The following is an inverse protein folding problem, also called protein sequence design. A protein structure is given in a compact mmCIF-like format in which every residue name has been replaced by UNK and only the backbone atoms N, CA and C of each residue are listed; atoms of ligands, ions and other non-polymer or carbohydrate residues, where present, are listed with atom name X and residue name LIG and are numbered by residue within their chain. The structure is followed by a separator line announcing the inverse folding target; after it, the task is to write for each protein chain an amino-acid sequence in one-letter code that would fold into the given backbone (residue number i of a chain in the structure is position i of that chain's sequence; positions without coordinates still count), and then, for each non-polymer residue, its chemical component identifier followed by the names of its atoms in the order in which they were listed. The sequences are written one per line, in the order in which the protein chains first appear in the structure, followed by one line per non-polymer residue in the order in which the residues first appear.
data_IF_413064049517
#
_entry.id   IF_413064049517
#
_cell.length_a   1.000
_cell.length_b   1.000
_cell.length_c   1.000
_cell.angle_alpha   90.00
_cell.angle_beta   90.00
_cell.angle_gamma   90.00
#
_symmetry.space_group_name_H-M   'P 1'
#
loop_
_entity.id
_entity.type
_entity.pdbx_description
1 polymer ?
#
# COMPACT_ATOMS: atom_id res chain seq x y z
N UNK A 1 15.91 -12.70 -7.65
CA UNK A 1 14.57 -12.28 -8.52
C UNK A 1 14.40 -10.88 -8.59
N UNK A 2 14.47 -10.47 -9.89
CA UNK A 2 14.16 -8.77 -10.28
C UNK A 2 13.09 -8.32 -9.67
N UNK A 3 13.24 -7.14 -9.11
CA UNK A 3 12.00 -6.46 -8.47
C UNK A 3 10.56 -6.59 -9.54
N UNK A 4 10.71 -6.24 -11.09
CA UNK A 4 9.56 -6.48 -11.77
C UNK A 4 9.48 -7.79 -12.33
N UNK A 5 9.90 -9.13 -11.78
CA UNK A 5 9.62 -10.19 -12.10
C UNK A 5 9.16 -10.60 -10.74
N UNK A 6 8.64 -9.83 -9.71
CA UNK A 6 7.75 -10.00 -8.28
C UNK A 6 6.55 -9.44 -8.76
N UNK A 7 6.46 -8.05 -9.03
CA UNK A 7 5.18 -7.12 -9.18
C UNK A 7 4.55 -7.78 -9.78
N UNK A 8 5.42 -8.15 -11.47
CA UNK A 8 4.60 -8.79 -12.69
C UNK A 8 4.17 -10.34 -12.22
N UNK A 9 4.43 -11.21 -11.18
CA UNK A 9 3.84 -12.06 -10.88
C UNK A 9 2.39 -12.13 -9.54
N UNK A 10 2.82 -11.02 -8.94
CA UNK A 10 1.83 -10.92 -8.12
C UNK A 10 0.22 -10.16 -8.77
N UNK A 11 0.98 -9.45 -10.03
CA UNK A 11 -0.52 -8.81 -11.16
C UNK A 11 -1.13 -9.97 -11.78
N UNK A 12 -0.22 -11.08 -12.06
CA UNK A 12 -0.77 -12.15 -12.74
C UNK A 12 -1.94 -12.39 -12.79
N UNK A 13 -2.84 -12.50 -11.98
CA UNK A 13 -4.38 -13.09 -11.63
C UNK A 13 -4.93 -11.47 -12.67
N UNK A 14 -4.79 -10.39 -12.16
CA UNK A 14 -5.38 -9.15 -13.03
C UNK A 14 -5.68 -8.90 -14.41
N UNK A 15 -3.90 -9.28 -14.61
CA UNK A 15 -3.25 -9.22 -16.13
C UNK A 15 -4.27 -10.18 -16.97
N UNK A 16 -4.52 -11.52 -16.32
CA UNK A 16 -4.76 -12.62 -16.88
C UNK A 16 -6.49 -12.15 -17.15
N UNK A 17 -7.18 -11.76 -16.00
CA UNK A 17 -8.21 -10.74 -15.98
C UNK A 17 -8.63 -10.25 -17.16
N UNK A 18 -8.12 -9.49 -17.32
CA UNK A 18 -7.95 -7.79 -18.45
C UNK A 18 -7.61 -8.69 -19.32
N UNK A 19 -6.83 -9.23 -19.90
CA UNK A 19 -6.13 -9.75 -21.15
C UNK A 19 -6.97 -10.80 -22.01
N UNK A 20 -7.54 -11.80 -21.22
CA UNK A 20 -8.62 -12.72 -21.75
C UNK A 20 -10.00 -11.81 -22.22
N UNK A 21 -10.30 -11.17 -21.66
CA UNK A 21 -11.48 -10.27 -21.73
C UNK A 21 -11.37 -9.60 -22.99
N UNK A 22 -10.52 -8.69 -23.03
CA UNK A 22 -9.88 -7.58 -23.76
C UNK A 22 -9.86 -8.57 -25.58
N UNK A 23 -9.13 -9.83 -25.28
CA UNK A 23 -9.21 -10.81 -26.79
C UNK A 23 -10.32 -11.14 -27.30
N UNK A 24 -11.02 -11.26 -26.30
CA UNK A 24 -12.23 -12.31 -26.31
C UNK A 24 -12.96 -11.05 -27.19
N UNK A 25 -13.06 -9.91 -26.74
CA UNK A 25 -14.33 -8.63 -27.10
C UNK A 25 -13.72 -8.87 -28.60
N UNK A 26 -12.20 -8.46 -28.54
CA UNK A 26 -11.75 -8.35 -30.24
C UNK A 26 -11.72 -8.98 -31.26
N UNK A 27 -11.88 -10.57 -30.47
CA UNK A 27 -11.90 -11.61 -31.88
C UNK A 27 -13.85 -11.48 -32.54
N UNK A 28 -14.74 -10.58 -31.93
CA UNK A 28 -15.93 -10.44 -32.49
C UNK A 28 -16.29 -9.04 -32.96
N UNK A 29 -15.04 -8.28 -33.52
CA UNK A 29 -15.52 -7.05 -33.98
C UNK A 29 -14.60 -6.10 -33.83
N UNK A 30 -15.19 -4.80 -34.61
CA UNK A 30 -14.24 -3.66 -34.23
C UNK A 30 -14.33 -2.56 -32.92
N UNK A 31 -13.68 -2.11 -32.57
CA UNK A 31 -13.51 -0.85 -31.38
C UNK A 31 -15.02 -0.03 -31.66
N UNK A 32 -15.80 -0.64 -31.41
CA UNK A 32 -17.40 -0.24 -31.43
C UNK A 32 -17.37 0.30 -29.99
N UNK A 33 -18.93 0.99 -29.81
CA UNK A 33 -19.57 1.12 -28.63
C UNK A 33 -19.95 -0.15 -27.75
N UNK A 34 -20.08 -0.65 -28.36
CA UNK A 34 -20.33 -2.33 -27.23
C UNK A 34 -18.70 -2.23 -26.67
N UNK A 35 -17.49 -2.59 -27.52
CA UNK A 35 -16.62 -2.83 -27.00
C UNK A 35 -16.07 -1.76 -25.99
N UNK A 36 -16.22 -0.93 -25.81
CA UNK A 36 -15.79 0.30 -25.05
C UNK A 36 -16.42 0.33 -23.38
N UNK A 37 -17.84 0.09 -23.66
CA UNK A 37 -18.60 -0.14 -22.63
C UNK A 37 -18.16 -1.71 -21.99
N UNK A 38 -18.21 -2.87 -22.14
CA UNK A 38 -17.75 -4.07 -22.06
C UNK A 38 -16.29 -4.04 -21.17
N UNK A 39 -15.33 -2.89 -22.30
CA UNK A 39 -13.80 -2.49 -21.44
C UNK A 39 -14.35 -1.75 -20.18
N UNK A 40 -14.84 -1.14 -20.29
CA UNK A 40 -15.41 -0.19 -18.87
C UNK A 40 -15.78 -1.40 -17.62
N UNK A 41 -16.33 -2.08 -17.94
CA UNK A 41 -16.86 -3.11 -16.97
C UNK A 41 -15.82 -3.96 -16.62
N UNK A 42 -14.80 -4.31 -17.27
CA UNK A 42 -13.95 -5.04 -16.98
C UNK A 42 -12.59 -4.28 -16.43
N UNK A 43 -12.79 -3.16 -16.22
CA UNK A 43 -11.71 -2.21 -15.32
C UNK A 43 -12.26 -2.27 -14.27
N UNK A 44 -13.94 -1.84 -14.22
CA UNK A 44 -14.91 -1.82 -12.86
C UNK A 44 -14.56 -3.13 -11.67
N UNK A 45 -14.47 -4.44 -12.42
CA UNK A 45 -14.70 -5.71 -11.97
C UNK A 45 -13.36 -5.94 -11.79
N UNK A 46 -11.75 -5.24 -11.92
CA UNK A 46 -10.68 -5.28 -11.61
C UNK A 46 -10.58 -4.05 -10.68
N UNK A 47 -11.75 -3.90 -9.93
CA UNK A 47 -11.62 -2.99 -8.98
C UNK A 47 -11.09 -1.26 -9.33
N UNK A 48 -10.78 -1.11 -10.40
CA UNK A 48 -10.08 0.23 -10.94
C UNK A 48 -11.36 1.17 -10.24
N UNK A 49 -12.32 1.11 -10.05
CA UNK A 49 -13.18 2.02 -9.79
C UNK A 49 -13.90 2.65 -11.06
N UNK A 50 -15.51 2.60 -10.71
CA UNK A 50 -16.46 2.97 -11.83
C UNK A 50 -15.83 4.64 -12.79
N UNK A 51 -15.80 5.44 -11.92
CA UNK A 51 -15.43 7.07 -12.12
C UNK A 51 -14.29 7.13 -13.11
N UNK A 52 -13.37 6.20 -12.61
CA UNK A 52 -11.72 6.09 -12.97
C UNK A 52 -11.95 5.12 -14.41
N UNK A 53 -12.75 4.17 -14.45
CA UNK A 53 -12.86 3.31 -15.56
C UNK A 53 -13.58 3.94 -16.63
N UNK A 54 -14.41 5.01 -16.46
CA UNK A 54 -15.01 5.88 -17.32
C UNK A 54 -14.08 6.84 -17.93
N UNK A 55 -13.35 7.39 -17.05
CA UNK A 55 -12.18 8.42 -17.87
C UNK A 55 -10.83 8.11 -18.23
N UNK A 56 -10.96 6.23 -17.46
CA UNK A 56 -9.76 5.36 -18.76
C UNK A 56 -9.90 5.38 -20.29
N UNK A 57 -11.50 4.32 -20.35
CA UNK A 57 -12.28 4.27 -21.54
C UNK A 57 -12.25 5.05 -22.53
N UNK A 58 -12.47 6.33 -22.22
CA UNK A 58 -13.01 7.61 -23.20
C UNK A 58 -11.56 7.97 -23.42
N UNK A 59 -10.97 8.43 -22.72
CA UNK A 59 -9.61 8.75 -23.37
C UNK A 59 -8.80 7.98 -23.97
N UNK A 60 -9.22 6.43 -23.72
CA UNK A 60 -8.94 5.27 -25.06
C UNK A 60 -9.55 5.56 -26.02
N UNK A 61 -11.15 5.90 -26.48
CA UNK A 61 -11.89 6.21 -27.05
C UNK A 61 -11.58 7.10 -28.20
N UNK A 62 -11.05 8.44 -27.53
CA UNK A 62 -10.40 9.26 -28.38
C UNK A 62 -9.00 9.09 -29.01
N UNK A 63 -8.48 8.14 -28.18
CA UNK A 63 -6.83 8.09 -28.81
C UNK A 63 -6.58 7.24 -29.63
N UNK A 64 -7.57 6.29 -29.33
CA UNK A 64 -7.78 5.29 -30.53
C UNK A 64 -8.18 5.29 -31.73
N UNK A 65 -8.84 6.41 -32.24
CA UNK A 65 -9.58 6.79 -33.17
C UNK A 65 -8.34 7.93 -33.64
N UNK A 66 -7.32 8.45 -33.04
CA UNK A 66 -6.71 9.57 -33.57
C UNK A 66 -5.81 8.90 -34.12
N UNK A 67 -5.34 7.82 -33.48
CA UNK A 67 -3.94 7.13 -33.54
C UNK A 67 -4.59 5.51 -34.75
N UNK A 68 -5.59 5.28 -34.66
CA UNK A 68 -5.87 4.58 -35.87
C UNK A 68 -5.81 3.18 -35.37
N UNK A 69 -6.05 2.91 -34.09
CA UNK A 69 -5.33 1.52 -33.21
C UNK A 69 -6.77 0.68 -33.96
N UNK A 70 -6.64 -0.88 -33.92
CA UNK A 70 -7.20 -1.71 -34.54
C UNK A 70 -7.67 -2.85 -33.57
N UNK A 71 -6.40 -3.11 -32.93
CA UNK A 71 -6.33 -4.35 -32.24
C UNK A 71 -6.21 -4.18 -30.71
N UNK A 72 -5.98 -5.77 -30.18
CA UNK A 72 -5.76 -5.63 -29.35
C UNK A 72 -4.15 -5.29 -28.38
N UNK A 73 -3.18 -5.59 -29.08
CA UNK A 73 -2.15 -4.75 -28.69
C UNK A 73 -2.03 -3.30 -28.49
N UNK A 74 -2.45 -2.75 -29.81
CA UNK A 74 -2.62 -1.49 -29.57
C UNK A 74 -3.20 -1.23 -28.58
N UNK A 75 -4.72 -1.03 -28.15
CA UNK A 75 -5.18 -0.76 -26.92
C UNK A 75 -4.72 -1.21 -25.90
N UNK A 76 -3.90 -2.42 -25.43
CA UNK A 76 -3.39 -2.76 -24.47
C UNK A 76 -1.87 -1.82 -24.63
N UNK A 77 -0.95 -1.34 -25.32
CA UNK A 77 0.00 -0.32 -25.41
C UNK A 77 -0.89 1.14 -24.86
N UNK A 78 -1.92 1.27 -25.66
CA UNK A 78 -2.53 2.72 -25.20
C UNK A 78 -3.10 2.78 -23.34
N UNK A 79 -3.83 1.90 -23.38
CA UNK A 79 -4.37 1.51 -21.49
C UNK A 79 -2.65 2.10 -20.81
N UNK A 80 -1.66 1.57 -21.34
CA UNK A 80 -0.47 1.44 -20.33
C UNK A 80 -0.23 2.78 -20.71
N UNK A 81 -0.03 3.95 -21.90
CA UNK A 81 0.20 5.01 -22.09
C UNK A 81 -0.63 5.94 -20.81
N UNK A 82 -2.12 6.04 -21.14
CA UNK A 82 -2.91 6.78 -20.42
C UNK A 82 -2.54 7.05 -18.96
N UNK A 83 -2.31 5.40 -18.20
CA UNK A 83 -1.92 4.97 -17.05
C UNK A 83 -0.58 5.93 -16.75
N UNK A 84 0.10 6.06 -17.72
CA UNK A 84 1.72 6.56 -16.76
C UNK A 84 1.77 7.82 -16.97
N UNK A 85 0.73 8.48 -18.03
CA UNK A 85 0.66 9.63 -18.18
C UNK A 85 -0.41 10.25 -16.68
N UNK A 86 -0.99 9.61 -16.49
CA UNK A 86 -2.30 9.95 -15.22
C UNK A 86 -1.00 10.03 -13.46
N UNK A 87 -0.39 9.00 -13.75
CA UNK A 87 0.71 8.71 -12.42
C UNK A 87 1.92 8.99 -12.74
N UNK A 88 2.32 10.02 -14.06
CA UNK A 88 3.56 10.75 -13.69
C UNK A 88 3.65 12.34 -12.91
N UNK A 89 2.61 12.33 -12.83
CA UNK A 89 1.99 13.74 -11.86
C UNK A 89 1.99 12.83 -10.19
N UNK A 90 2.09 11.86 -9.65
CA UNK A 90 2.36 11.74 -8.38
C UNK A 90 3.62 11.28 -8.02
N UNK A 91 3.85 12.01 -6.69
CA UNK A 91 4.91 11.99 -6.06
C UNK A 91 5.43 10.00 -5.71
N UNK A 92 6.32 10.03 -5.66
CA UNK A 92 6.71 8.60 -5.13
C UNK A 92 6.89 8.83 -3.93
N UNK A 93 6.70 8.59 -2.76
CA UNK A 93 7.75 8.84 -1.60
C UNK A 93 9.08 8.28 -0.99
N UNK A 94 9.62 9.26 -0.77
CA UNK A 94 11.28 9.12 -0.59
C UNK A 94 11.04 9.54 0.87
N UNK A 95 11.75 8.47 1.53
CA UNK A 95 12.06 8.52 3.11
C UNK A 95 13.28 9.16 3.57
N UNK A 96 13.15 10.22 4.29
CA UNK A 96 14.03 10.86 4.85
C UNK A 96 14.70 10.59 6.40
N UNK A 97 15.89 10.29 6.85
CA UNK A 97 16.26 10.01 8.18
C UNK A 97 16.70 10.76 8.98
N UNK A 98 16.45 10.63 10.65
CA UNK A 98 15.85 9.77 10.91
C UNK A 98 14.35 9.87 10.66
N UNK A 99 14.21 8.10 10.55
CA UNK A 99 12.49 8.10 10.37
C UNK A 99 11.80 7.46 11.76
N UNK A 100 10.86 8.13 11.62
CA UNK A 100 9.88 7.30 12.63
C UNK A 100 8.31 7.44 11.96
N UNK A 101 8.11 5.50 11.05
CA UNK A 101 6.98 5.58 10.53
C UNK A 101 6.25 4.61 11.29
N UNK A 102 4.74 5.21 11.67
CA UNK A 102 3.94 4.80 12.11
C UNK A 102 2.91 4.17 11.48
N UNK A 103 2.84 2.90 11.68
CA UNK A 103 1.89 1.43 10.82
C UNK A 103 0.33 1.59 11.54
N UNK A 104 -0.78 1.83 11.13
CA UNK A 104 -1.71 1.98 11.01
C UNK A 104 -2.54 1.18 9.86
N UNK A 105 -3.84 1.06 10.29
CA UNK A 105 -5.38 -0.04 9.61
C UNK A 105 -5.57 -1.03 10.54
N UNK A 106 -6.94 -1.38 9.81
CA UNK A 106 -7.79 -2.53 10.40
C UNK A 106 -6.84 -3.80 11.22
N UNK A 107 -7.62 -4.59 11.76
CA UNK A 107 -7.18 -6.20 12.24
C UNK A 107 -6.93 -6.29 11.14
N UNK A 108 -6.25 -7.67 11.08
CA UNK A 108 -5.99 -8.51 9.68
C UNK A 108 -5.31 -8.21 8.68
N UNK A 109 -5.00 -6.81 8.45
CA UNK A 109 -4.79 -6.45 6.78
C UNK A 109 -3.15 -6.99 7.34
N UNK A 110 -2.60 -7.62 7.97
CA UNK A 110 -1.10 -7.39 7.71
C UNK A 110 -0.31 -6.59 8.14
N UNK A 111 -0.65 -5.50 9.37
CA UNK A 111 0.36 -4.38 9.83
C UNK A 111 1.77 -5.14 10.59
N UNK A 112 1.17 -6.02 11.53
CA UNK A 112 2.61 -6.74 12.18
C UNK A 112 3.32 -7.44 10.81
N UNK A 113 2.80 -8.53 10.16
CA UNK A 113 3.85 -8.68 9.12
C UNK A 113 3.80 -8.12 8.39
N UNK A 114 3.94 -6.68 7.99
CA UNK A 114 4.10 -5.55 7.28
C UNK A 114 5.67 -5.03 7.72
N UNK A 115 5.51 -4.50 9.23
CA UNK A 115 6.38 -4.09 10.58
C UNK A 115 7.83 -5.06 10.25
N UNK A 116 7.78 -6.28 10.14
CA UNK A 116 8.18 -7.52 10.04
C UNK A 116 9.22 -7.40 8.38
N UNK A 117 8.56 -7.27 7.46
CA UNK A 117 9.17 -7.62 6.01
C UNK A 117 9.59 -5.88 6.14
N UNK A 118 9.38 -4.69 6.57
CA UNK A 118 9.77 -3.54 6.29
C UNK A 118 10.97 -3.49 7.33
N UNK A 119 11.32 -3.86 8.26
CA UNK A 119 12.08 -4.26 9.34
C UNK A 119 13.67 -4.65 8.20
N UNK A 120 13.36 -6.12 7.55
CA UNK A 120 14.08 -6.46 6.54
C UNK A 120 14.25 -5.95 5.52
N UNK A 121 13.55 -5.20 4.63
CA UNK A 121 13.52 -4.27 3.49
C UNK A 121 14.49 -3.09 3.93
N UNK A 122 14.58 -2.44 5.36
CA UNK A 122 15.54 -1.16 6.22
C UNK A 122 16.82 -1.74 5.68
N UNK A 123 16.97 -3.06 6.57
CA UNK A 123 17.89 -3.24 7.02
C UNK A 123 18.97 -4.11 5.72
N UNK A 124 18.48 -4.47 4.92
CA UNK A 124 18.97 -4.80 3.52
C UNK A 124 19.63 -3.25 3.04
N UNK A 125 18.16 -2.31 3.01
CA UNK A 125 19.33 -1.16 2.59
C UNK A 125 19.74 -0.36 3.68
N UNK A 126 21.03 -1.44 4.56
CA UNK A 126 22.07 -0.93 5.32
C UNK A 126 21.52 0.10 6.79
N UNK A 127 20.27 0.47 6.94
CA UNK A 127 19.50 0.99 8.01
C UNK A 127 18.98 0.37 9.45
N UNK A 128 19.72 0.98 10.29
CA UNK A 128 19.49 0.46 11.53
C UNK A 128 18.28 0.99 12.23
N UNK A 129 17.19 -0.47 12.89
CA UNK A 129 15.81 -0.64 12.59
C UNK A 129 15.90 -0.57 14.87
N UNK A 130 14.71 -0.61 14.65
CA UNK A 130 13.87 -0.30 16.07
C UNK A 130 12.55 -0.64 16.05
N UNK A 131 11.54 -1.64 16.25
CA UNK A 131 10.58 -2.14 16.60
C UNK A 131 9.70 -1.62 17.85
N UNK A 132 8.64 -1.04 17.59
CA UNK A 132 7.97 -0.67 18.73
C UNK A 132 6.45 -1.40 18.93
N UNK A 133 6.29 -2.42 19.91
CA UNK A 133 4.75 -2.81 20.31
C UNK A 133 4.35 -1.88 20.64
N UNK A 134 3.11 -0.97 19.98
CA UNK A 134 2.41 -0.39 20.30
C UNK A 134 0.85 -0.92 20.00
N UNK A 135 0.56 -1.79 19.55
CA UNK A 135 -0.53 -2.65 19.90
C UNK A 135 -0.33 -3.42 21.14
N UNK A 136 -0.52 -2.57 22.45
CA UNK A 136 -0.67 -3.14 23.64
C UNK A 136 -1.92 -4.08 24.24
N UNK A 137 -2.35 -3.70 23.56
CA UNK A 137 -4.05 -5.12 23.69
C UNK A 137 -3.93 -6.26 23.42
N UNK A 138 -3.06 -6.43 22.68
CA UNK A 138 -3.13 -8.00 22.03
C UNK A 138 -1.67 -8.66 21.99
N UNK A 139 -1.78 -9.51 23.56
CA UNK A 139 -0.62 -10.45 23.82
C UNK A 139 -0.13 -11.04 22.46
N UNK A 140 -1.45 -11.46 21.73
CA UNK A 140 -0.29 -11.82 20.39
C UNK A 140 0.27 -11.61 19.49
N UNK A 141 -0.26 -9.95 19.09
CA UNK A 141 0.43 -9.06 18.08
C UNK A 141 1.90 -9.01 18.71
N UNK A 142 2.04 -8.28 20.01
CA UNK A 142 3.13 -8.24 20.81
C UNK A 142 4.30 -9.34 20.29
N UNK A 143 3.55 -10.96 20.79
CA UNK A 143 4.19 -11.91 20.20
C UNK A 143 4.82 -12.16 18.64
N UNK A 144 3.85 -11.96 18.22
CA UNK A 144 4.05 -12.41 16.44
C UNK A 144 5.21 -10.64 16.41
N UNK A 145 5.29 -9.76 16.56
CA UNK A 145 6.45 -9.09 16.58
C UNK A 145 7.57 -9.10 16.97
N UNK A 146 7.76 -9.40 18.45
CA UNK A 146 9.05 -10.80 18.92
C UNK A 146 9.29 -11.02 17.70
N UNK A 147 8.47 -12.44 17.69
CA UNK A 147 8.93 -13.23 16.51
C UNK A 147 9.54 -12.44 15.35
N UNK A 148 9.22 -11.71 14.75
CA UNK A 148 9.92 -11.01 13.58
C UNK A 148 11.15 -10.37 14.10
N UNK A 149 10.96 -9.30 15.00
CA UNK A 149 12.53 -9.03 15.89
C UNK A 149 13.46 -10.08 15.53
N UNK A 150 13.21 -10.91 16.03
CA UNK A 150 14.24 -12.19 16.08
C UNK A 150 14.60 -12.62 14.84
N UNK A 151 13.96 -12.66 13.85
CA UNK A 151 14.13 -13.82 12.35
C UNK A 151 14.94 -12.46 11.45
N UNK A 152 14.71 -10.75 11.84
CA UNK A 152 15.30 -9.88 11.18
C UNK A 152 16.41 -8.92 12.07
N UNK A 153 17.00 -10.06 12.94
CA UNK A 153 17.86 -9.73 13.93
C UNK A 153 17.80 -7.64 14.42
N UNK A 154 16.39 -8.03 15.06
CA UNK A 154 16.52 -6.33 15.28
C UNK A 154 15.63 -5.91 15.91
N UNK A 155 16.16 -5.05 16.72
CA UNK A 155 15.68 -4.27 18.17
C UNK A 155 14.74 -4.37 18.48
N UNK A 156 13.59 -4.08 19.47
CA UNK A 156 12.10 -4.23 19.70
C UNK A 156 12.30 -3.26 21.36
N UNK A 157 11.50 -2.66 21.38
CA UNK A 157 10.62 -2.05 22.40
C UNK A 157 9.22 -2.43 22.60
N UNK A 158 8.91 -2.72 23.70
CA UNK A 158 7.68 -3.98 24.27
C UNK A 158 7.74 -3.27 25.69
N UNK A 159 6.10 -2.97 26.21
CA UNK A 159 5.94 -3.24 27.42
C UNK A 159 5.14 -4.36 27.66
N UNK A 160 4.31 -4.68 29.23
CA UNK A 160 3.44 -5.73 29.51
C UNK A 160 2.09 -5.52 28.70
N UNK A 161 1.09 -6.57 28.58
CA UNK A 161 -0.35 -6.76 28.35
C UNK A 161 -1.02 -5.08 28.88
N UNK A 162 -1.80 -4.55 28.27
CA UNK A 162 -2.21 -3.33 28.25
C UNK A 162 -1.85 -1.99 29.07
N UNK A 163 -0.50 -1.74 28.67
CA UNK A 163 0.33 -0.93 28.87
C UNK A 163 -0.17 0.28 28.17
N UNK A 164 -0.05 1.81 28.67
CA UNK A 164 -0.05 2.65 27.43
C UNK A 164 1.04 2.93 26.31
N UNK A 165 0.15 2.78 25.19
CA UNK A 165 0.53 2.60 23.79
C UNK A 165 1.29 4.27 23.79
N UNK A 166 0.98 5.13 23.74
CA UNK A 166 1.99 5.88 24.09
C UNK A 166 3.46 6.26 24.66
N UNK A 167 3.25 5.55 25.81
CA UNK A 167 4.44 5.40 27.02
C UNK A 167 5.42 4.61 26.51
N UNK A 168 5.30 3.17 25.55
CA UNK A 168 5.93 2.38 25.10
C UNK A 168 6.67 3.23 23.47
N UNK A 169 5.88 4.23 22.91
CA UNK A 169 6.21 4.79 21.79
C UNK A 169 7.32 5.98 22.30
N UNK A 170 7.17 6.63 23.78
CA UNK A 170 7.96 7.44 24.46
C UNK A 170 9.13 6.35 24.40
N UNK A 171 8.87 5.11 24.82
CA UNK A 171 10.75 4.36 25.40
C UNK A 171 11.38 3.94 24.01
N UNK A 172 10.27 3.95 23.00
CA UNK A 172 10.73 3.55 21.31
C UNK A 172 11.91 5.01 21.25
N UNK A 173 10.88 6.12 21.36
CA UNK A 173 12.03 7.10 20.69
C UNK A 173 13.51 7.48 21.57
N UNK A 174 13.38 7.32 23.30
CA UNK A 174 14.44 7.61 23.67
C UNK A 174 15.32 6.46 23.55
N UNK A 175 15.57 5.23 23.40
CA UNK A 175 16.30 4.18 22.49
C UNK A 175 16.66 4.43 21.45
N UNK A 176 15.88 4.76 20.12
CA UNK A 176 15.93 5.46 18.91
C UNK A 176 16.95 6.15 19.12
N UNK A 177 17.05 7.53 20.16
CA UNK A 177 17.74 8.82 19.83
C UNK A 177 19.23 8.11 20.56
N UNK A 178 19.19 7.72 21.68
CA UNK A 178 20.07 7.05 22.59
C UNK A 178 21.13 6.11 21.30
N UNK A 179 20.58 5.39 20.49
CA UNK A 179 21.51 4.26 19.63
C UNK A 179 21.66 5.05 18.02
N UNK A 180 21.06 5.87 17.53
CA UNK A 180 21.55 6.86 16.70
C UNK A 180 20.18 6.21 15.46
N UNK A 181 19.14 5.35 15.96
CA UNK A 181 18.69 4.69 15.08
C UNK A 181 17.90 5.56 13.68
N UNK A 182 18.63 4.36 12.50
CA UNK A 182 17.45 5.26 10.97
C UNK A 182 15.95 5.37 11.26
N UNK A 183 15.68 4.34 11.80
CA UNK A 183 14.44 4.08 11.56
C UNK A 183 13.33 3.04 12.53
N UNK A 184 12.47 3.87 13.35
CA UNK A 184 11.92 3.81 14.21
C UNK A 184 10.29 3.34 13.54
N UNK A 185 9.99 1.83 13.79
CA UNK A 185 9.15 1.63 13.13
C UNK A 185 7.68 1.26 14.23
N UNK A 186 6.72 1.66 14.12
CA UNK A 186 5.47 1.74 15.64
C UNK A 186 4.39 0.46 14.91
N UNK A 187 4.16 -0.23 15.76
CA UNK A 187 2.66 -1.30 15.46
C UNK A 187 1.84 -0.26 16.06
N UNK A 188 0.79 -0.34 15.34
CA UNK A 188 -0.36 0.02 16.51
C UNK A 188 -1.71 -0.73 16.82
N UNK A 189 -2.71 -0.51 17.34
CA UNK A 189 -3.77 -1.10 17.67
C UNK A 189 -4.95 -0.77 16.44
N UNK A 190 -5.71 -2.45 15.60
CA UNK A 190 -6.68 -1.51 14.64
C UNK A 190 -7.56 -2.47 14.60
N UNK A 191 -8.47 -1.77 15.96
CA UNK A 191 -9.72 -1.85 16.53
C UNK A 191 -11.09 -0.93 15.81
N UNK A 192 -10.92 -0.76 14.42
CA UNK A 192 -11.71 0.22 14.21
C UNK A 192 -13.49 0.04 14.27
N UNK A 193 -14.04 -0.96 15.18
CA UNK A 193 -15.01 -1.47 15.90
C UNK A 193 -15.20 -0.10 16.74
N UNK A 194 -14.42 0.23 18.20
CA UNK A 194 -13.99 0.85 18.93
C UNK A 194 -13.55 2.93 18.21
N UNK A 195 -14.34 2.95 17.37
CA UNK A 195 -13.33 4.11 16.57
C UNK A 195 -12.91 5.20 17.44
N UNK A 196 -13.59 5.82 18.54
CA UNK A 196 -13.20 6.97 19.07
C UNK A 196 -11.74 6.40 19.88
N UNK A 197 -11.72 5.20 20.37
CA UNK A 197 -10.64 5.10 21.37
C UNK A 197 -9.45 5.19 20.65
N UNK A 198 -9.25 4.12 19.63
CA UNK A 198 -7.90 3.93 18.48
C UNK A 198 -7.66 5.53 18.29
N UNK A 199 -9.02 6.20 17.70
CA UNK A 199 -8.45 7.97 17.37
C UNK A 199 -7.90 8.09 17.95
N UNK A 200 -8.29 8.27 19.32
CA UNK A 200 -7.70 8.81 20.49
C UNK A 200 -6.09 8.93 20.76
N UNK A 201 -5.91 7.08 20.64
CA UNK A 201 -4.46 6.32 20.67
C UNK A 201 -3.74 7.23 19.85
N UNK A 202 -3.92 7.07 18.63
CA UNK A 202 -3.41 7.44 17.16
C UNK A 202 -2.95 9.01 17.45
N UNK A 203 -3.76 10.27 18.04
CA UNK A 203 -3.68 11.07 18.43
C UNK A 203 -2.53 11.68 19.39
N UNK A 204 -2.75 10.65 20.25
CA UNK A 204 -1.45 10.28 21.45
C UNK A 204 -0.32 9.99 21.32
N UNK A 205 -0.25 9.03 20.21
CA UNK A 205 1.44 9.12 19.96
C UNK A 205 1.83 9.84 18.78
N UNK A 206 0.97 10.40 17.65
CA UNK A 206 1.48 11.34 16.90
C UNK A 206 1.87 12.53 17.94
N UNK A 207 1.30 13.28 18.83
CA UNK A 207 1.78 13.89 19.69
C UNK A 207 3.09 14.36 20.47
N UNK A 208 2.89 12.55 21.29
CA UNK A 208 4.58 12.11 21.98
C UNK A 208 6.06 12.30 20.43
N UNK A 209 5.64 11.82 19.54
CA UNK A 209 6.55 11.64 18.30
C UNK A 209 6.74 13.17 17.89
N UNK A 210 5.91 14.15 17.56
CA UNK A 210 5.96 15.49 17.38
C UNK A 210 6.95 16.32 18.47
N UNK A 211 6.13 15.72 19.63
CA UNK A 211 7.13 16.51 20.51
C UNK A 211 8.13 15.80 21.44
N UNK A 212 8.51 14.82 21.58
CA UNK A 212 9.80 13.96 21.83
C UNK A 212 11.19 13.88 20.84
N UNK A 213 10.26 13.68 19.60
CA UNK A 213 11.70 13.72 18.47
C UNK A 213 10.95 14.41 17.29
N UNK A 214 11.19 15.93 17.44
CA UNK A 214 11.16 17.20 16.27
C UNK A 214 11.77 16.91 15.21
N UNK A 215 12.89 16.74 15.09
CA UNK A 215 13.93 16.68 14.27
C UNK A 215 13.82 15.17 13.24
N UNK A 216 13.47 14.45 13.44
CA UNK A 216 12.88 12.89 12.86
C UNK A 216 11.92 13.00 11.82
N UNK A 217 12.09 12.86 10.49
CA UNK A 217 10.73 12.64 9.41
C UNK A 217 9.94 11.55 10.33
N UNK A 218 8.67 12.04 10.27
CA UNK A 218 7.63 11.35 10.23
C UNK A 218 6.71 10.85 10.01
N UNK A 219 6.14 9.82 9.66
CA UNK A 219 5.14 9.46 8.25
C UNK A 219 4.30 8.48 8.97
N UNK A 220 3.07 8.46 8.30
CA UNK A 220 1.68 7.15 8.54
C UNK A 220 1.38 6.82 7.72
N UNK A 221 2.14 5.56 7.51
CA UNK A 221 1.14 4.47 6.83
C UNK A 221 0.21 3.42 7.10
N UNK A 222 -0.74 3.95 6.24
CA UNK A 222 -1.68 3.23 6.12
C UNK A 222 -1.80 1.34 5.34
N UNK A 223 -1.94 0.50 6.25
CA UNK A 223 -1.85 -0.94 5.64
C UNK A 223 -3.25 -1.18 5.44
N UNK A 224 -3.52 -1.68 3.66
CA UNK A 224 -4.71 -2.02 3.11
C UNK A 224 -4.43 -3.35 2.55
N UNK A 225 -5.59 -4.29 2.85
CA UNK A 225 -5.43 -5.23 2.77
C UNK A 225 -6.42 -5.22 0.25
N UNK A 226 -5.57 -5.73 -0.05
CA UNK A 226 -5.75 -5.37 -1.79
C UNK A 226 -7.24 -6.81 -1.95
N UNK A 227 -7.23 -7.80 -1.40
CA UNK A 227 -8.26 -8.33 -1.39
C UNK A 227 -9.66 -7.58 -1.17
N UNK A 228 -10.06 -6.71 -0.65
CA UNK A 228 -10.93 -6.26 0.10
C UNK A 228 -11.53 -5.10 -0.88
N UNK A 229 -10.83 -5.04 -2.09
CA UNK A 229 -11.01 -4.08 -3.35
C UNK A 229 -11.39 -2.68 -2.83
N UNK A 230 -12.39 -1.99 -3.67
CA UNK A 230 -12.72 -0.78 -2.84
C UNK A 230 -12.97 -0.80 -1.35
N UNK A 231 -13.69 -1.29 -0.51
CA UNK A 231 -13.76 -1.41 0.16
C UNK A 231 -12.44 -1.19 1.45
N UNK A 232 -11.38 -0.82 0.42
CA UNK A 232 -10.10 -0.43 1.18
C UNK A 232 -10.29 1.00 0.96
N UNK A 233 -11.03 1.55 0.35
CA UNK A 233 -10.87 3.19 0.10
C UNK A 233 -11.88 3.89 1.55
N UNK A 234 -12.61 2.76 1.86
CA UNK A 234 -13.55 3.24 3.01
C UNK A 234 -12.53 3.78 4.34
N UNK A 235 -11.58 2.83 4.57
CA UNK A 235 -10.63 2.94 5.60
C UNK A 235 -9.60 4.16 5.33
N UNK A 236 -9.25 4.18 4.52
CA UNK A 236 -8.72 5.74 4.04
C UNK A 236 -9.25 6.65 4.48
N UNK A 237 -10.65 7.09 4.15
CA UNK A 237 -11.26 7.91 4.65
C UNK A 237 -11.45 8.20 6.32
N UNK A 238 -11.91 7.03 6.74
CA UNK A 238 -12.38 6.95 8.09
C UNK A 238 -10.81 7.16 8.82
N UNK A 239 -9.94 6.82 8.59
CA UNK A 239 -8.13 7.53 9.60
C UNK A 239 -7.84 8.71 9.13
N UNK A 240 -7.97 8.99 7.89
CA UNK A 240 -7.69 10.57 7.10
C UNK A 240 -8.28 11.79 7.60
N UNK A 241 -9.54 11.08 8.39
CA UNK A 241 -10.24 12.20 9.42
C UNK A 241 -9.75 12.36 10.70
N UNK A 242 -8.42 11.65 10.84
CA UNK A 242 -7.87 11.91 12.61
C UNK A 242 -6.21 11.96 12.55
N UNK A 243 -5.91 11.06 11.84
CA UNK A 243 -4.35 11.41 11.44
C UNK A 243 -3.99 11.61 9.66
N UNK A 244 -3.07 12.16 9.50
CA UNK A 244 -2.55 12.41 8.28
C UNK A 244 -2.04 11.07 7.34
N UNK A 245 -2.21 10.90 6.48
CA UNK A 245 -1.66 9.50 6.15
C UNK A 245 -0.59 10.31 4.74
N UNK A 246 0.79 9.81 5.06
CA UNK A 246 1.74 10.16 4.49
C UNK A 246 1.39 8.67 3.11
N UNK A 247 1.25 7.76 3.17
CA UNK A 247 1.67 6.82 2.76
C UNK A 247 0.91 5.52 2.32
N UNK A 248 0.61 4.76 1.58
CA UNK A 248 0.25 3.59 1.70
C UNK A 248 0.91 2.58 1.70
N UNK A 249 0.88 0.88 2.03
CA UNK A 249 1.41 0.15 2.31
C UNK A 249 -0.05 -1.34 1.57
N UNK A 250 0.01 -1.65 0.28
CA UNK A 250 -1.03 -2.77 -0.08
C UNK A 250 -0.55 -3.87 -0.31
N UNK A 251 -1.06 -4.79 0.80
CA UNK A 251 -1.11 -6.07 1.15
C UNK A 251 -1.83 -7.21 0.06
N UNK A 252 -1.06 -8.39 -0.11
CA UNK A 252 -1.93 -9.18 -0.04
C UNK A 252 -2.38 -9.50 -1.99
N UNK A 253 -1.40 -8.25 -2.33
CA UNK A 253 -2.04 -8.12 -4.10
C UNK A 253 -1.73 -9.62 -5.16
N UNK A 254 -0.95 -10.40 -4.63
CA UNK A 254 -0.53 -11.92 -5.04
C UNK A 254 -2.29 -12.58 -5.02
N UNK A 255 -2.50 -12.22 -3.82
CA UNK A 255 -3.99 -13.18 -3.67
C UNK A 255 -5.41 -12.98 -4.81
N UNK A 256 -5.00 -11.70 -4.96
CA UNK A 256 -6.44 -11.53 -5.83
C UNK A 256 -6.16 -10.85 -7.28
N UNK A 257 -7.32 -10.82 -8.48
CA UNK A 257 -7.40 -10.41 -9.69
C UNK A 257 -7.81 -8.78 -9.33
N UNK A 258 -8.23 -8.03 -7.87
CA UNK A 258 -8.51 -6.96 -8.15
C UNK A 258 -7.23 -5.77 -7.58
N UNK A 259 -6.30 -6.13 -8.19
CA UNK A 259 -4.92 -5.18 -8.40
C UNK A 259 -5.21 -3.94 -8.93
N UNK A 260 -6.06 -3.57 -9.76
CA UNK A 260 -6.55 -2.05 -10.27
C UNK A 260 -7.32 -1.15 -9.27
N UNK A 261 -7.20 -1.83 -7.42
CA UNK A 261 -7.93 -0.95 -6.43
C UNK A 261 -6.33 0.41 -6.49
N UNK A 262 -5.21 -0.12 -6.88
CA UNK A 262 -4.18 0.91 -6.79
C UNK A 262 -4.49 2.30 -7.42
N UNK A 263 -4.79 1.97 -8.57
CA UNK A 263 -5.62 2.97 -9.71
C UNK A 263 -6.49 3.95 -8.82
N UNK A 264 -7.36 3.55 -8.43
CA UNK A 264 -8.08 4.24 -7.43
C UNK A 264 -7.37 4.97 -6.54
N UNK A 265 -6.98 4.17 -6.04
CA UNK A 265 -6.25 4.89 -4.22
C UNK A 265 -5.97 5.99 -4.94
N UNK A 266 -4.47 5.69 -6.13
CA UNK A 266 -3.26 6.78 -6.26
C UNK A 266 -4.78 8.43 -6.76
N UNK A 267 -5.49 7.65 -8.01
CA UNK A 267 -6.33 9.05 -8.36
C UNK A 267 -7.41 9.56 -8.03
N UNK A 268 -7.67 8.72 -6.52
CA UNK A 268 -9.11 9.43 -5.84
C UNK A 268 -8.42 10.08 -4.36
N UNK A 269 -7.59 9.98 -3.89
CA UNK A 269 -7.12 10.13 -2.60
C UNK A 269 -5.74 11.23 -2.80
N UNK A 270 -4.92 10.69 -3.88
CA UNK A 270 -3.65 11.58 -4.08
C UNK A 270 -2.84 11.20 -3.31
N UNK A 271 -2.57 10.14 -2.17
CA UNK A 271 -1.61 9.81 -1.31
C UNK A 271 -0.68 8.35 -1.83
N UNK A 272 0.51 8.11 -1.67
CA UNK A 272 1.22 7.81 -2.51
C UNK A 272 0.82 6.23 -1.86
N UNK A 273 1.20 5.62 -3.02
CA UNK A 273 1.61 3.37 -2.17
C UNK A 273 2.68 3.79 -2.37
N UNK A 274 3.23 3.05 -0.86
CA UNK A 274 4.74 3.26 -0.95
C UNK A 274 5.73 1.86 -1.30
N UNK A 275 4.76 1.06 -0.53
CA UNK A 275 5.35 -0.53 -0.58
C UNK A 275 3.78 -1.51 -0.92
N UNK A 276 4.31 -2.69 -1.67
CA UNK A 276 3.50 -3.64 -1.61
C UNK A 276 4.00 -4.84 -1.48
N UNK A 277 2.73 -5.82 -0.71
CA UNK A 277 2.96 -6.91 -0.56
C UNK A 277 2.90 -7.93 -1.63
N UNK A 278 3.45 -8.76 -2.25
CA UNK A 278 3.45 -9.31 -2.84
C UNK A 278 4.17 -11.54 -3.02
N UNK A 279 3.47 -11.65 -1.47
CA UNK A 279 3.60 -12.63 -1.06
C UNK A 279 3.94 -12.93 0.49
N UNK A 280 3.71 -14.15 0.86
CA UNK A 280 4.11 -14.50 2.20
C UNK A 280 5.30 -14.41 2.92
N UNK A 281 6.45 -14.31 2.10
CA UNK A 281 7.86 -14.33 2.55
C UNK A 281 8.08 -13.19 3.34
N UNK A 282 9.75 -12.91 4.34
CA UNK A 282 9.93 -11.95 4.77
C UNK A 282 10.88 -11.21 3.62
N UNK A 283 11.17 -11.71 2.19
CA UNK A 283 11.65 -10.76 1.67
C UNK A 283 10.56 -10.14 0.10
N UNK A 284 9.23 -10.54 0.59
CA UNK A 284 7.82 -10.42 -0.41
C UNK A 284 7.33 -9.06 0.62
N UNK A 285 8.01 -7.37 0.32
CA UNK A 285 7.76 -6.60 0.61
C UNK A 285 8.19 -5.75 -0.38
N UNK A 286 7.86 -5.04 -1.51
CA UNK A 286 8.81 -4.40 -2.66
C UNK A 286 8.44 -2.83 -2.22
N UNK A 287 9.29 -1.63 -2.79
CA UNK A 287 9.07 -0.73 -2.99
C UNK A 287 7.75 -0.79 -4.05
N UNK A 288 7.29 0.30 -4.18
CA UNK A 288 6.25 0.51 -5.08
C UNK A 288 6.72 1.57 -6.02
N UNK A 289 6.82 0.57 -7.66
CA UNK A 289 7.28 1.40 -8.86
C UNK A 289 6.12 1.82 -9.81
N UNK A 290 5.83 2.49 -10.09
CA UNK A 290 3.91 2.95 -11.37
C UNK A 290 5.12 2.41 -12.62
N UNK A 291 5.97 2.48 -13.03
CA UNK A 291 5.94 1.80 -14.16
C UNK A 291 5.97 0.20 -14.16
N UNK A 292 6.57 -0.43 -13.58
CA UNK A 292 6.53 -2.16 -12.95
C UNK A 292 5.19 -2.52 -12.64
N UNK A 293 4.70 -1.51 -11.68
CA UNK A 293 2.78 -1.87 -11.81
C UNK A 293 2.14 -1.82 -12.94
N UNK A 294 2.17 -0.91 -14.06
CA UNK A 294 1.60 -0.65 -14.97
C UNK A 294 1.60 -1.87 -16.21
N UNK A 295 3.16 -2.02 -16.28
CA UNK A 295 3.59 -3.16 -17.09
C UNK A 295 3.10 -4.61 -16.75
N UNK A 296 2.95 -4.80 -15.37
CA UNK A 296 2.78 -5.98 -14.89
C UNK A 296 0.70 -6.21 -15.03
N UNK A 297 0.25 -5.15 -15.06
CA UNK A 297 -1.33 -4.66 -14.91
C UNK A 297 -1.58 -5.51 -16.27
N UNK A 298 -1.04 -5.01 -17.67
CA UNK A 298 -1.52 -5.34 -19.21
C UNK A 298 -0.40 -5.94 -19.56
#
# INVERSE_FOLDING_TARGET
MGLFKKIGNALRKTREAIARKIDAMLSHGELDDEFYDDLTDVLISCDIGVRTSFDIVENLRIRARKNKIRNGEGVRGELKNILKEEFASLNQIEIEYPAIITIIGVNGVGKTTTIGKLSKYFKNEKKDVTLVAGDTFRAAASNQLTEWADRTKTRIIKHAEGADAAAVVFDGITSAKAKKTDVLLVDTAGRLHTKTNLMEELKKIDKVITREYPEAHKYNFIVLDATTGQNALNQINAFNEFVKIDGIILTKLDGTAKGGVVVAIEKEYKVPVAFIGVGEGVDDLEKFDYNDFIEGLF
#
